data_IF_809863118307
#
_entry.id   IF_809863118307
#
_cell.length_a   1.000
_cell.length_b   1.000
_cell.length_c   1.000
_cell.angle_alpha   90.00
_cell.angle_beta   90.00
_cell.angle_gamma   90.00
#
_symmetry.space_group_name_H-M   'P 1'
#
loop_
_entity.id
_entity.type
_entity.pdbx_description
1 polymer ?
#
# COMPACT_ATOMS: atom_id res chain seq x y z
N UNK A 1 -34.71 -14.74 10.06
CA UNK A 1 -34.53 -14.09 8.52
C UNK A 1 -33.06 -14.01 8.87
N UNK A 2 -32.26 -14.80 7.71
CA UNK A 2 -31.07 -14.73 7.45
C UNK A 2 -30.32 -13.44 6.72
N UNK A 3 -29.45 -12.41 7.71
CA UNK A 3 -29.21 -11.71 6.94
C UNK A 3 -28.46 -11.85 5.82
N UNK A 4 -28.42 -10.92 4.23
CA UNK A 4 -27.56 -10.89 3.66
C UNK A 4 -26.58 -10.47 3.65
N UNK A 5 -25.23 -11.64 3.65
CA UNK A 5 -23.93 -10.93 3.59
C UNK A 5 -23.69 -10.61 2.25
N UNK A 6 -23.14 -9.04 2.65
CA UNK A 6 -21.76 -8.62 1.10
C UNK A 6 -21.12 -9.62 0.99
N UNK A 7 -20.81 -10.47 -0.09
CA UNK A 7 -19.33 -10.48 -0.41
C UNK A 7 -18.56 -9.74 -0.55
N UNK A 8 -17.35 -9.74 0.13
CA UNK A 8 -16.45 -8.44 -0.03
C UNK A 8 -15.72 -8.91 -1.07
N UNK A 9 -15.61 -8.83 -2.14
CA UNK A 9 -14.68 -9.25 -3.15
C UNK A 9 -13.70 -8.41 -3.10
N UNK A 10 -13.06 -6.92 -2.99
CA UNK A 10 -12.17 -6.22 -3.24
C UNK A 10 -11.53 -6.13 -2.20
N UNK A 11 -9.72 -6.16 -1.95
CA UNK A 11 -9.33 -5.01 -1.21
C UNK A 11 -8.89 -3.93 -1.95
N UNK A 12 -8.81 -3.17 -1.52
CA UNK A 12 -8.88 -1.57 -1.29
C UNK A 12 -7.33 -0.74 -0.47
N UNK A 13 -6.16 -0.35 -1.08
CA UNK A 13 -5.72 0.82 -0.23
C UNK A 13 -5.30 2.09 -1.06
N UNK A 14 -5.77 3.33 -0.26
CA UNK A 14 -4.85 4.45 -1.11
C UNK A 14 -3.64 4.91 0.32
N UNK A 15 -2.40 4.61 -0.56
CA UNK A 15 -1.22 5.37 0.14
C UNK A 15 0.18 5.21 -0.53
N UNK A 16 1.02 6.27 0.05
CA UNK A 16 1.64 6.65 -0.96
C UNK A 16 3.25 5.55 -0.89
N UNK A 17 2.48 4.59 0.23
CA UNK A 17 3.68 3.09 0.25
C UNK A 17 3.03 2.33 -1.09
N UNK A 18 2.28 2.70 -1.99
CA UNK A 18 1.84 1.82 -3.16
C UNK A 18 2.91 2.36 -3.97
N UNK A 19 3.62 3.01 -4.10
CA UNK A 19 4.91 3.44 -4.82
C UNK A 19 6.25 2.98 -4.40
N UNK A 20 6.24 2.10 -3.38
CA UNK A 20 7.51 1.46 -2.84
C UNK A 20 7.37 0.05 -3.13
N UNK A 21 8.40 -0.65 -4.04
CA UNK A 21 8.47 -1.79 -4.27
C UNK A 21 8.25 -2.69 -3.41
N UNK A 22 8.85 -2.85 -2.22
CA UNK A 22 8.93 -3.66 -1.48
C UNK A 22 7.76 -3.94 -0.65
N UNK A 23 6.88 -3.18 -0.57
CA UNK A 23 5.10 -2.56 -0.31
C UNK A 23 4.43 -3.70 -1.31
N UNK A 24 4.67 -3.21 -3.01
CA UNK A 24 3.94 -3.59 -3.45
C UNK A 24 4.00 -5.33 -3.89
N UNK A 25 5.65 -5.87 -3.66
CA UNK A 25 5.65 -7.69 -3.60
C UNK A 25 4.59 -8.19 -2.78
N UNK A 26 3.91 -7.41 -1.77
CA UNK A 26 2.93 -8.39 -0.78
C UNK A 26 1.38 -8.98 -1.39
N UNK A 27 1.52 -7.86 -2.48
CA UNK A 27 0.29 -7.89 -3.62
C UNK A 27 0.38 -8.48 -5.15
N UNK A 28 -0.74 -9.34 -5.49
CA UNK A 28 -0.46 -9.91 -6.75
C UNK A 28 -0.41 -8.83 -7.77
N UNK A 29 -0.08 -9.18 -9.04
CA UNK A 29 0.61 -8.09 -10.19
C UNK A 29 -0.52 -7.57 -10.32
N UNK A 30 -2.49 -7.41 -10.19
CA UNK A 30 -3.49 -6.74 -10.46
C UNK A 30 -3.44 -5.57 -9.75
N UNK A 31 -2.55 -5.52 -8.63
CA UNK A 31 -2.60 -4.43 -7.51
C UNK A 31 -2.22 -3.23 -8.02
N UNK A 32 -0.54 -3.87 -8.09
CA UNK A 32 0.32 -2.40 -9.35
C UNK A 32 -0.81 -1.81 -10.54
N UNK A 33 -1.54 -3.43 -11.29
CA UNK A 33 -2.07 -2.63 -12.46
C UNK A 33 -2.98 -1.95 -12.38
N UNK A 34 -3.44 -2.20 -11.39
CA UNK A 34 -5.18 -1.08 -11.12
C UNK A 34 -4.29 0.52 -10.76
N UNK A 35 -3.24 1.12 -10.35
CA UNK A 35 -2.62 1.99 -9.43
C UNK A 35 -3.23 3.41 -9.95
N UNK A 36 -3.81 3.87 -9.43
CA UNK A 36 -4.13 5.54 -9.50
C UNK A 36 -3.88 6.63 -9.09
N UNK A 37 -3.23 7.52 -9.45
CA UNK A 37 -2.58 8.62 -8.77
C UNK A 37 -3.79 9.47 -7.91
N UNK A 38 -3.63 9.77 -6.43
CA UNK A 38 -4.41 10.96 -6.31
C UNK A 38 -3.47 11.94 -6.44
N UNK A 39 -4.49 13.46 -7.02
CA UNK A 39 -3.66 15.07 -6.79
C UNK A 39 -3.88 14.70 -4.74
N UNK A 40 -2.72 15.53 -4.59
CA UNK A 40 -2.55 15.90 -3.28
C UNK A 40 -3.74 16.35 -2.94
N UNK A 41 -4.21 16.29 -1.88
CA UNK A 41 -5.45 16.70 -0.83
C UNK A 41 -5.03 16.80 0.73
N UNK A 42 -6.22 16.82 1.56
CA UNK A 42 -6.50 17.35 2.55
C UNK A 42 -6.57 15.87 3.85
N UNK A 43 -6.39 14.77 3.31
CA UNK A 43 -6.33 13.34 3.09
C UNK A 43 -4.85 13.02 4.15
N UNK A 44 -4.59 12.36 5.17
CA UNK A 44 -3.47 12.16 6.14
C UNK A 44 -2.70 10.81 5.30
N UNK A 45 -3.04 10.51 3.84
CA UNK A 45 -2.54 9.39 3.18
C UNK A 45 -1.18 9.92 2.60
N UNK A 46 -1.08 11.07 2.37
CA UNK A 46 0.75 12.00 1.90
C UNK A 46 1.49 11.85 2.63
N UNK A 47 1.32 12.50 4.06
CA UNK A 47 2.00 12.99 5.34
C UNK A 47 2.72 11.78 5.87
N UNK A 48 2.46 10.87 5.97
CA UNK A 48 3.08 9.39 6.61
C UNK A 48 5.16 9.13 5.79
N UNK A 49 4.72 9.91 4.75
CA UNK A 49 6.58 9.74 4.60
C UNK A 49 7.35 10.76 5.08
N UNK A 50 6.77 11.65 5.73
CA UNK A 50 7.44 12.33 6.16
C UNK A 50 7.58 12.43 7.88
N UNK A 51 7.24 11.04 8.59
CA UNK A 51 7.29 10.53 9.44
C UNK A 51 8.58 9.60 9.74
N UNK A 52 9.64 9.78 10.42
CA UNK A 52 11.02 8.63 10.47
C UNK A 52 10.67 7.38 11.35
N UNK A 53 11.32 6.32 11.49
CA UNK A 53 11.11 5.44 12.68
C UNK A 53 11.11 5.62 13.93
N UNK A 54 11.47 6.94 14.35
CA UNK A 54 11.78 7.31 15.81
C UNK A 54 10.14 8.27 15.90
N UNK A 55 9.30 8.43 14.86
CA UNK A 55 8.14 9.44 15.35
C UNK A 55 8.39 10.59 14.80
N UNK A 56 9.93 11.11 14.35
CA UNK A 56 10.20 12.55 14.25
C UNK A 56 10.29 12.84 12.68
N UNK A 57 10.75 13.81 12.12
CA UNK A 57 10.50 14.50 10.81
C UNK A 57 11.23 13.81 9.82
N UNK A 58 10.88 13.10 8.92
CA UNK A 58 11.68 12.55 7.84
C UNK A 58 12.38 13.72 7.29
N UNK A 59 13.64 13.74 7.62
CA UNK A 59 14.42 15.45 6.87
C UNK A 59 14.91 15.18 5.42
N UNK A 60 14.86 14.03 5.06
CA UNK A 60 15.45 14.21 3.36
C UNK A 60 14.10 14.64 2.68
N UNK A 61 13.01 13.40 3.09
CA UNK A 61 11.50 13.84 2.02
C UNK A 61 11.17 15.29 2.85
N UNK A 62 10.98 15.60 3.77
CA UNK A 62 10.75 17.37 3.82
C UNK A 62 11.73 18.32 3.11
N UNK A 63 13.37 17.79 2.83
CA UNK A 63 13.92 18.70 2.25
C UNK A 63 13.65 18.89 0.37
N UNK A 64 13.35 17.33 -0.49
CA UNK A 64 13.06 17.45 -1.44
C UNK A 64 11.73 17.90 -1.76
N UNK A 65 10.71 17.96 -0.62
CA UNK A 65 9.31 18.75 -1.01
C UNK A 65 9.64 20.15 -1.04
N UNK A 66 10.85 21.18 0.19
CA UNK A 66 10.96 21.67 0.23
C UNK A 66 11.25 22.83 -1.73
N UNK A 67 12.40 21.56 -2.41
CA UNK A 67 13.12 22.35 -3.41
C UNK A 67 12.43 21.92 -4.44
N UNK A 68 11.36 20.91 -4.46
CA UNK A 68 10.53 20.35 -5.62
C UNK A 68 8.92 21.10 -5.96
N UNK A 69 8.87 21.52 -4.78
CA UNK A 69 7.52 21.59 -4.55
C UNK A 69 6.81 20.32 -4.79
N UNK A 70 7.24 18.86 -5.02
CA UNK A 70 6.63 17.84 -5.27
C UNK A 70 6.80 17.11 -3.73
N UNK A 71 5.63 15.74 -3.59
CA UNK A 71 6.18 14.87 -2.93
C UNK A 71 6.84 13.89 -3.48
N UNK A 72 8.14 13.20 -2.57
CA UNK A 72 9.17 12.49 -3.00
C UNK A 72 8.24 10.96 -3.20
N UNK A 73 7.11 10.36 -3.27
CA UNK A 73 6.38 9.27 -2.90
C UNK A 73 5.12 9.84 -2.96
N UNK A 74 4.67 9.78 -4.40
CA UNK A 74 3.29 9.63 -4.91
C UNK A 74 1.66 8.74 -4.14
N UNK A 75 0.93 9.52 -3.95
CA UNK A 75 -0.27 8.86 -3.44
C UNK A 75 -0.94 7.73 -4.64
N UNK A 76 -0.61 6.28 -4.36
CA UNK A 76 -1.76 5.71 -5.12
C UNK A 76 -2.93 4.86 -4.49
N UNK A 77 -3.95 4.89 -5.12
CA UNK A 77 -4.71 4.18 -4.97
C UNK A 77 -4.40 2.61 -5.44
N UNK A 78 -4.51 1.52 -5.07
CA UNK A 78 -4.65 0.48 -5.41
C UNK A 78 -6.07 -0.46 -5.13
N UNK A 79 -6.42 -1.97 -5.94
CA UNK A 79 -7.35 -2.84 -5.86
C UNK A 79 -6.75 -3.68 -6.18
N UNK A 80 -7.28 -4.69 -5.68
CA UNK A 80 -7.43 -6.11 -6.19
C UNK A 80 -8.31 -7.25 -5.48
N UNK A 81 -8.74 -8.47 -6.43
CA UNK A 81 -9.44 -9.45 -5.99
C UNK A 81 -9.17 -10.32 -4.23
N UNK A 82 -9.72 -10.24 -3.33
CA UNK A 82 -9.27 -10.96 -2.37
C UNK A 82 -8.98 -12.10 -2.61
N UNK A 83 -9.54 -12.66 -3.91
CA UNK A 83 -9.00 -14.23 -3.51
C UNK A 83 -7.77 -14.61 -4.18
N UNK A 84 -7.47 -13.73 -5.24
CA UNK A 84 -6.11 -13.24 -5.82
C UNK A 84 -5.03 -12.68 -5.17
N UNK A 85 -5.38 -12.03 -3.93
CA UNK A 85 -4.47 -11.74 -2.85
C UNK A 85 -4.14 -13.11 -2.27
N UNK A 86 -5.13 -14.07 -1.34
CA UNK A 86 -5.19 -15.10 -0.85
C UNK A 86 -4.53 -16.17 -1.61
N UNK A 87 -4.09 -16.08 -2.71
CA UNK A 87 -3.43 -16.83 -3.76
C UNK A 87 -2.05 -16.11 -3.51
N UNK A 88 -2.15 -15.25 -3.80
CA UNK A 88 -0.62 -14.34 -3.93
C UNK A 88 0.19 -15.37 -2.55
N UNK A 89 -0.03 -14.68 -1.43
CA UNK A 89 0.49 -14.85 -0.08
C UNK A 89 0.82 -16.25 0.16
N UNK A 90 -0.60 -17.05 -0.21
CA UNK A 90 -0.11 -18.44 0.12
C UNK A 90 0.40 -19.12 -0.81
N UNK A 91 1.08 -18.92 -2.04
CA UNK A 91 2.19 -18.93 -2.67
C UNK A 91 3.85 -18.91 -2.23
N UNK A 92 3.42 -17.80 -1.52
CA UNK A 92 4.55 -17.13 -1.36
C UNK A 92 4.76 -17.37 0.09
N UNK A 93 4.03 -18.77 0.81
CA UNK A 93 4.50 -19.11 2.37
C UNK A 93 5.89 -19.39 2.60
N UNK A 94 6.66 -19.60 4.26
CA UNK A 94 7.41 -19.36 4.49
C UNK A 94 7.82 -20.78 4.87
N UNK A 95 8.78 -22.04 4.78
CA UNK A 95 9.14 -23.31 4.48
C UNK A 95 8.35 -23.30 6.09
N UNK A 96 7.38 -24.37 6.07
CA UNK A 96 7.01 -25.48 6.87
C UNK A 96 8.07 -25.66 7.61
N UNK A 97 7.69 -25.84 9.27
CA UNK A 97 8.48 -25.69 10.17
C UNK A 97 9.16 -27.33 10.21
N UNK A 98 10.30 -27.10 10.25
CA UNK A 98 11.21 -28.46 10.58
C UNK A 98 10.46 -28.98 11.41
N UNK A 99 9.92 -30.74 10.76
CA UNK A 99 9.64 -31.91 11.43
C UNK A 99 10.53 -32.37 12.57
N UNK A 100 9.37 -32.16 14.34
CA UNK A 100 9.92 -32.79 15.54
C UNK A 100 10.59 -34.27 15.10
#
# INVERSE_FOLDING_TARGET
MRGQHHELAVVYCGTWLNSVPRFTDLFPAAWLASAEASPPAGHGGWWGQFTDRTGALHRDNARYLRQTGSFRYPFLRCTCAIDDLARHLLSDGPPPPPSR
#
